data_IF_052222447609
#
_entry.id   IF_052222447609
#
_cell.length_a   1.000
_cell.length_b   1.000
_cell.length_c   1.000
_cell.angle_alpha   90.00
_cell.angle_beta   90.00
_cell.angle_gamma   90.00
#
_symmetry.space_group_name_H-M   'P 1'
#
loop_
_entity.id
_entity.type
_entity.pdbx_description
1 polymer ?
#
# COMPACT_ATOMS: atom_id res chain seq x y z
N UNK A 1 -7.15 -16.57 -2.00
CA UNK A 1 -6.74 -17.65 -1.11
C UNK A 1 -8.18 -16.90 -0.15
N UNK A 2 -8.88 -18.02 0.58
CA UNK A 2 -9.27 -17.49 1.87
C UNK A 2 -8.61 -18.80 2.77
N UNK A 3 -8.66 -18.62 4.06
CA UNK A 3 -8.10 -19.44 5.30
C UNK A 3 -9.02 -19.05 6.39
N UNK A 4 -10.19 -19.91 6.66
CA UNK A 4 -11.43 -19.65 7.26
C UNK A 4 -10.86 -20.40 8.94
N UNK A 5 -11.64 -20.60 10.12
CA UNK A 5 -11.39 -20.87 11.41
C UNK A 5 -12.34 -21.08 11.91
N UNK A 6 -12.01 -21.80 12.71
CA UNK A 6 -13.80 -22.02 12.93
C UNK A 6 -14.44 -21.53 13.92
N UNK A 7 -13.83 -20.67 14.70
CA UNK A 7 -13.28 -19.62 16.14
C UNK A 7 -12.46 -18.31 15.96
N UNK A 8 -13.10 -17.53 15.08
CA UNK A 8 -11.91 -16.59 14.60
C UNK A 8 -12.04 -15.43 16.04
N UNK A 9 -10.85 -15.20 16.58
CA UNK A 9 -10.54 -13.77 17.12
C UNK A 9 -10.48 -12.61 16.68
N UNK A 10 -10.71 -12.51 15.15
CA UNK A 10 -11.05 -11.43 14.27
C UNK A 10 -10.75 -11.86 12.78
N UNK A 11 -10.55 -10.79 11.76
CA UNK A 11 -10.63 -11.00 10.66
C UNK A 11 -9.34 -10.29 10.01
N UNK A 12 -8.58 -11.06 9.15
CA UNK A 12 -7.66 -10.03 8.22
C UNK A 12 -7.96 -10.33 6.74
N UNK A 13 -8.32 -9.02 6.04
CA UNK A 13 -7.92 -8.80 4.81
C UNK A 13 -6.56 -8.36 3.77
N UNK A 14 -5.97 -9.09 2.99
CA UNK A 14 -4.57 -8.68 2.51
C UNK A 14 -5.04 -8.41 1.05
N UNK A 15 -3.79 -7.74 0.71
CA UNK A 15 -4.30 -6.79 -0.31
C UNK A 15 -2.85 -6.41 -1.10
N UNK A 16 -3.13 -7.19 -1.95
CA UNK A 16 -1.32 -7.16 -2.78
C UNK A 16 -1.13 -6.10 -3.28
N UNK A 17 0.11 -5.97 -4.08
CA UNK A 17 0.81 -4.82 -5.29
C UNK A 17 0.22 -5.01 -6.63
N UNK A 18 0.35 -3.39 -7.18
CA UNK A 18 -0.32 -3.70 -8.15
C UNK A 18 0.31 -4.43 -9.61
N UNK A 19 1.58 -4.98 -9.52
CA UNK A 19 2.17 -6.43 -10.14
C UNK A 19 2.16 -7.51 -9.78
N UNK A 20 1.72 -7.74 -8.08
CA UNK A 20 1.34 -8.64 -7.46
C UNK A 20 0.07 -9.89 -8.18
N UNK A 21 0.36 -10.54 -7.05
CA UNK A 21 -1.09 -11.61 -6.41
C UNK A 21 -0.87 -11.66 -5.00
N UNK A 22 -2.17 -12.01 -4.49
CA UNK A 22 -1.89 -12.56 -3.15
C UNK A 22 -0.86 -13.82 -3.14
N UNK A 23 -0.87 -14.15 -3.91
CA UNK A 23 0.68 -15.32 -3.05
C UNK A 23 1.65 -14.67 -2.49
N UNK A 24 2.25 -13.44 -2.37
CA UNK A 24 2.94 -12.85 -2.44
C UNK A 24 2.89 -12.60 -0.60
N UNK A 25 1.72 -12.41 -0.30
CA UNK A 25 0.98 -12.08 1.22
C UNK A 25 0.64 -13.54 1.71
N UNK A 26 0.47 -14.58 1.10
CA UNK A 26 0.31 -16.05 1.64
C UNK A 26 1.02 -16.57 2.56
N UNK A 27 2.26 -16.57 3.04
CA UNK A 27 2.98 -17.26 4.17
C UNK A 27 2.12 -16.01 5.30
N UNK A 28 2.44 -14.81 5.13
CA UNK A 28 1.76 -14.48 6.03
C UNK A 28 0.31 -14.18 6.34
N UNK A 29 -0.70 -14.74 5.38
CA UNK A 29 -1.79 -15.63 5.94
C UNK A 29 -1.68 -16.61 6.12
N UNK A 30 -0.83 -17.45 6.25
CA UNK A 30 -0.79 -18.56 7.06
C UNK A 30 -0.26 -18.39 8.44
N UNK A 31 0.51 -17.69 8.81
CA UNK A 31 0.86 -17.15 9.94
C UNK A 31 -0.76 -16.61 10.59
N UNK A 32 -1.01 -15.49 10.07
CA UNK A 32 -2.10 -15.39 10.89
C UNK A 32 -3.38 -16.24 11.15
N UNK A 33 -3.61 -16.78 10.36
CA UNK A 33 -4.46 -18.56 10.47
C UNK A 33 -4.00 -19.07 11.80
N UNK A 34 -2.80 -19.46 11.80
CA UNK A 34 -2.21 -20.29 12.76
C UNK A 34 -2.38 -19.12 14.39
N UNK A 35 -2.80 -17.79 13.92
CA UNK A 35 -3.17 -17.01 15.28
C UNK A 35 -4.73 -16.94 15.14
N UNK A 36 -5.20 -17.90 14.68
CA UNK A 36 -6.90 -17.43 14.51
C UNK A 36 -7.35 -16.87 14.42
N UNK A 37 -6.99 -16.14 13.35
CA UNK A 37 -7.55 -14.76 12.32
C UNK A 37 -8.09 -15.82 11.27
N UNK A 38 -9.30 -15.50 11.09
CA UNK A 38 -9.77 -15.29 9.10
C UNK A 38 -9.54 -14.78 8.40
N UNK A 39 -8.64 -15.19 7.26
CA UNK A 39 -7.69 -14.04 6.36
C UNK A 39 -8.55 -14.72 4.95
N UNK A 40 -8.13 -13.47 4.26
CA UNK A 40 -8.62 -13.49 2.88
C UNK A 40 -7.57 -12.84 1.97
N UNK A 41 -6.91 -13.39 0.98
CA UNK A 41 -6.03 -12.69 0.28
C UNK A 41 -6.26 -12.56 -0.59
N UNK A 42 -7.17 -11.34 -1.27
CA UNK A 42 -8.04 -10.39 -2.06
C UNK A 42 -7.27 -10.82 -3.33
N UNK A 43 -7.66 -11.30 -4.74
CA UNK A 43 -7.46 -11.28 -5.75
C UNK A 43 -8.00 -9.77 -6.36
N UNK A 44 -7.26 -8.57 -6.77
CA UNK A 44 -7.35 -7.87 -7.00
C UNK A 44 -8.00 -8.20 -8.92
N UNK A 45 -9.12 -7.30 -9.50
CA UNK A 45 -8.79 -7.60 -10.62
C UNK A 45 -8.37 -6.35 -11.43
N UNK A 46 -7.69 -7.27 -12.92
CA UNK A 46 -6.89 -8.12 -13.55
C UNK A 46 -5.71 -8.24 -13.55
N UNK A 47 -6.03 -8.63 -12.61
CA UNK A 47 -4.60 -9.93 -11.64
C UNK A 47 -4.94 -11.13 -11.65
N UNK A 48 -3.59 -12.31 -11.86
CA UNK A 48 -3.71 -13.82 -12.10
C UNK A 48 -3.88 -14.50 -13.05
N UNK A 49 -4.30 -13.26 -14.30
CA UNK A 49 -4.08 -14.33 -15.44
C UNK A 49 -3.35 -14.05 -16.51
N UNK A 50 -2.97 -12.55 -17.07
CA UNK A 50 -2.02 -12.15 -18.15
C UNK A 50 -2.09 -10.13 -17.76
N UNK A 51 -0.67 -10.00 -17.95
CA UNK A 51 -0.38 -8.39 -17.62
C UNK A 51 -1.15 -7.68 -18.51
N UNK A 52 -1.69 -7.94 -19.55
CA UNK A 52 -2.45 -6.78 -20.45
C UNK A 52 -4.03 -7.07 -19.94
N UNK A 53 -4.25 -7.57 -18.84
CA UNK A 53 -5.49 -7.20 -17.86
C UNK A 53 -5.23 -5.48 -17.30
N UNK A 54 -3.82 -5.50 -16.86
CA UNK A 54 -3.40 -4.00 -16.38
C UNK A 54 -3.87 -3.29 -17.59
N UNK A 55 -3.99 -3.26 -18.95
CA UNK A 55 -4.63 -1.81 -19.42
C UNK A 55 -5.65 -1.80 -19.61
N UNK A 56 -6.67 -2.51 -18.70
CA UNK A 56 -7.66 -2.03 -18.82
C UNK A 56 -8.33 -1.77 -17.25
N UNK A 57 -7.87 -2.35 -16.06
CA UNK A 57 -8.28 -2.31 -14.70
C UNK A 57 -8.50 -1.09 -14.20
N UNK A 58 -9.13 -0.54 -13.64
CA UNK A 58 -9.52 0.97 -13.11
C UNK A 58 -9.59 0.86 -11.53
N UNK A 59 -9.32 1.77 -11.10
CA UNK A 59 -8.91 1.78 -9.31
C UNK A 59 -10.42 1.44 -8.89
N UNK A 60 -10.94 2.21 -9.33
CA UNK A 60 -12.51 2.09 -8.47
C UNK A 60 -12.81 0.56 -8.75
N UNK A 61 -12.33 -0.18 -9.68
CA UNK A 61 -12.99 -1.96 -9.75
C UNK A 61 -12.68 -2.64 -8.48
N UNK A 62 -11.11 -2.07 -8.50
CA UNK A 62 -9.89 -2.30 -7.00
C UNK A 62 -10.94 -2.08 -6.36
N UNK A 63 -10.82 -0.90 -5.88
CA UNK A 63 -12.25 -0.17 -4.43
C UNK A 63 -13.33 -1.16 -4.36
N UNK A 64 -13.99 -1.68 -5.38
CA UNK A 64 -14.91 -2.50 -4.93
C UNK A 64 -14.71 -3.96 -4.70
N UNK A 65 -13.99 -4.36 -4.82
CA UNK A 65 -13.36 -5.78 -4.95
C UNK A 65 -13.11 -5.52 -3.29
N UNK A 66 -12.47 -4.35 -2.25
CA UNK A 66 -12.18 -4.44 -1.52
C UNK A 66 -13.27 -4.25 -0.73
N UNK A 67 -14.48 -3.41 -1.10
CA UNK A 67 -15.40 -3.21 -0.43
C UNK A 67 -15.87 -4.77 0.00
N UNK A 68 -15.81 -5.71 -1.11
CA UNK A 68 -17.10 -6.74 -1.43
C UNK A 68 -15.96 -7.61 -0.19
N UNK A 69 -14.80 -7.86 -0.37
CA UNK A 69 -14.01 -8.25 0.50
C UNK A 69 -14.05 -7.87 1.95
N UNK A 70 -14.16 -6.99 2.64
CA UNK A 70 -14.14 -6.42 3.80
C UNK A 70 -16.18 -6.52 4.43
N UNK A 71 -17.08 -6.47 3.46
CA UNK A 71 -18.41 -7.17 3.67
C UNK A 71 -18.50 -8.45 3.73
N UNK A 72 -17.90 -9.22 2.64
CA UNK A 72 -17.82 -10.18 3.43
C UNK A 72 -17.50 -10.93 4.55
N UNK A 73 -16.34 -10.70 4.79
CA UNK A 73 -15.30 -11.00 6.17
C UNK A 73 -15.98 -10.60 7.41
N UNK A 74 -16.54 -9.34 7.47
CA UNK A 74 -17.72 -9.37 8.19
C UNK A 74 -19.10 -9.79 8.34
N UNK A 75 -19.19 -10.58 7.26
CA UNK A 75 -20.47 -11.53 7.36
C UNK A 75 -20.01 -12.72 7.94
N UNK A 76 -19.08 -13.60 7.91
CA UNK A 76 -18.42 -14.57 8.77
C UNK A 76 -17.69 -14.35 10.17
N UNK A 77 -17.72 -12.98 10.86
CA UNK A 77 -16.93 -12.53 11.68
C UNK A 77 -17.92 -11.99 13.33
N UNK A 78 -19.29 -11.64 13.44
CA UNK A 78 -20.09 -11.78 14.16
C UNK A 78 -19.57 -10.58 15.37
N UNK A 79 -19.55 -9.41 14.29
CA UNK A 79 -18.58 -8.16 15.08
C UNK A 79 -17.25 -8.26 15.46
N UNK A 80 -16.66 -9.35 15.57
CA UNK A 80 -15.04 -9.41 15.56
C UNK A 80 -14.12 -8.78 15.09
N UNK A 81 -13.40 -7.97 15.39
CA UNK A 81 -12.25 -7.22 14.74
C UNK A 81 -11.93 -7.94 13.21
N UNK A 82 -11.87 -6.59 12.20
CA UNK A 82 -11.13 -6.75 11.13
C UNK A 82 -10.46 -5.78 10.83
N UNK A 83 -8.82 -6.38 10.40
CA UNK A 83 -8.07 -5.53 10.02
C UNK A 83 -7.67 -5.98 9.12
N UNK A 84 -6.61 -4.70 8.06
CA UNK A 84 -6.02 -4.82 6.66
C UNK A 84 -5.21 -4.18 6.55
N UNK A 85 -4.28 -4.93 5.78
CA UNK A 85 -3.25 -5.27 5.51
C UNK A 85 -2.75 -4.77 3.97
N UNK A 86 -2.69 -3.87 3.58
CA UNK A 86 -2.05 -3.39 2.45
C UNK A 86 -1.07 -3.30 1.98
N UNK A 87 0.10 -3.62 0.99
CA UNK A 87 1.31 -3.96 0.10
C UNK A 87 1.24 -3.36 -0.78
N UNK A 88 2.19 -2.10 -1.04
CA UNK A 88 2.62 -0.99 -2.06
C UNK A 88 0.84 -0.83 -2.63
N UNK A 89 0.57 -0.80 -3.85
CA UNK A 89 -0.73 -0.21 -4.18
C UNK A 89 -2.10 -1.04 -3.19
N UNK A 90 -1.64 -2.19 -2.87
CA UNK A 90 -2.89 -2.46 -1.67
C UNK A 90 -3.16 -1.23 -0.86
N UNK A 91 -2.31 0.00 -0.13
CA UNK A 91 -2.10 -0.09 1.03
C UNK A 91 -3.05 1.42 0.55
N UNK A 92 -2.83 2.24 -0.85
CA UNK A 92 -4.00 3.02 -0.71
C UNK A 92 -5.69 2.74 -1.05
N UNK A 93 -5.57 1.39 -1.70
CA UNK A 93 -7.12 1.12 -1.68
C UNK A 93 -7.71 0.64 -0.30
N UNK A 94 -6.81 0.49 0.25
CA UNK A 94 -7.09 -0.54 2.30
C UNK A 94 -7.72 1.14 2.83
N UNK A 95 -6.21 2.28 2.73
CA UNK A 95 -6.83 3.81 3.07
C UNK A 95 -8.11 4.44 2.22
N UNK A 96 -8.03 4.48 0.92
CA UNK A 96 -9.06 4.74 0.53
C UNK A 96 -10.49 4.04 1.09
N UNK A 97 -10.36 2.61 1.34
CA UNK A 97 -11.97 2.15 2.05
C UNK A 97 -12.25 2.45 3.13
N UNK A 98 -10.89 2.64 3.99
CA UNK A 98 -11.33 3.10 5.22
C UNK A 98 -11.92 4.31 5.58
N UNK A 99 -11.08 5.69 4.52
CA UNK A 99 -11.94 6.89 4.25
C UNK A 99 -12.84 6.90 3.78
N UNK A 100 -13.94 5.93 3.31
CA UNK A 100 -15.12 5.81 2.71
C UNK A 100 -16.02 4.93 4.41
N UNK A 101 -15.51 3.95 4.65
CA UNK A 101 -16.31 3.56 5.60
C UNK A 101 -16.19 4.37 7.22
N UNK A 102 -15.44 5.45 7.39
CA UNK A 102 -15.58 6.04 8.58
C UNK A 102 -16.65 7.26 8.12
N UNK A 103 -17.23 7.66 6.83
CA UNK A 103 -18.30 8.43 6.57
C UNK A 103 -19.69 7.94 6.19
N UNK A 104 -19.72 6.39 6.20
CA UNK A 104 -20.77 5.49 6.31
C UNK A 104 -21.43 4.22 6.72
N UNK A 105 -21.92 4.29 7.63
CA UNK A 105 -22.67 3.00 8.51
C UNK A 105 -22.43 2.02 8.00
N UNK A 106 -22.94 1.69 7.10
CA UNK A 106 -23.26 0.46 6.36
C UNK A 106 -22.05 -0.33 6.08
N UNK A 107 -20.99 -0.11 6.34
CA UNK A 107 -19.69 -0.47 5.78
C UNK A 107 -18.55 -0.64 6.80
N UNK A 108 -18.02 -2.06 7.26
CA UNK A 108 -17.06 -2.23 8.28
C UNK A 108 -16.02 -1.46 8.43
N UNK A 109 -15.93 -0.49 9.68
CA UNK A 109 -14.57 0.17 9.90
C UNK A 109 -13.54 -0.71 10.11
N UNK A 110 -12.72 -0.62 9.46
CA UNK A 110 -11.44 -1.62 10.08
C UNK A 110 -10.65 -1.44 11.41
N UNK A 111 -10.13 -2.07 12.26
CA UNK A 111 -10.08 -1.83 13.38
C UNK A 111 -8.79 -1.93 13.69
N UNK A 112 -7.59 -1.90 12.93
CA UNK A 112 -6.69 -1.32 12.11
C UNK A 112 -6.13 -1.30 10.55
N UNK A 113 -5.01 -0.86 10.50
CA UNK A 113 -4.29 -0.69 8.78
C UNK A 113 -2.57 -1.14 9.24
N UNK A 114 -2.14 -2.50 8.46
CA UNK A 114 -0.70 -2.44 8.03
C UNK A 114 -0.44 -2.14 6.86
N UNK A 115 0.32 -0.60 6.40
CA UNK A 115 0.44 -0.75 5.60
C UNK A 115 2.22 -0.88 5.08
N UNK A 116 2.28 -1.82 3.86
CA UNK A 116 3.78 -2.21 3.84
C UNK A 116 3.95 -1.56 2.41
N UNK A 117 5.43 -0.70 2.52
CA UNK A 117 5.35 -0.03 1.05
C UNK A 117 4.78 0.59 0.67
N UNK A 118 4.12 1.59 1.66
CA UNK A 118 2.06 2.23 0.52
C UNK A 118 3.42 3.07 -0.95
N UNK A 119 2.47 3.13 -1.88
CA UNK A 119 2.37 3.70 -2.91
C UNK A 119 1.66 4.52 -2.60
N UNK A 120 2.48 5.78 -2.14
CA UNK A 120 1.73 7.18 -1.55
C UNK A 120 2.91 7.75 -2.34
N UNK A 121 2.80 9.12 -2.34
CA UNK A 121 3.60 9.81 -3.50
C UNK A 121 4.71 9.32 -4.24
N UNK A 122 3.74 8.66 -5.26
CA UNK A 122 4.97 8.01 -6.34
C UNK A 122 5.62 9.30 -6.99
N UNK A 123 6.74 8.72 -7.51
CA UNK A 123 7.42 10.33 -8.17
C UNK A 123 6.45 10.45 -9.41
N UNK A 124 6.97 12.10 -10.09
CA UNK A 124 6.02 12.56 -11.11
C UNK A 124 6.05 11.92 -12.38
N UNK A 125 7.44 11.33 -12.53
CA UNK A 125 7.36 10.24 -13.80
C UNK A 125 6.23 9.77 -13.82
N UNK A 126 5.29 9.15 -13.11
CA UNK A 126 4.06 8.68 -13.07
C UNK A 126 3.31 9.40 -13.63
N UNK A 127 2.97 10.69 -13.56
CA UNK A 127 2.17 11.79 -14.11
C UNK A 127 2.26 11.51 -16.09
N UNK A 128 3.56 11.18 -16.37
CA UNK A 128 3.78 10.92 -17.91
C UNK A 128 3.38 9.87 -18.12
N UNK A 129 2.79 8.61 -17.53
CA UNK A 129 2.33 7.48 -17.94
C UNK A 129 0.58 7.85 -18.41
N UNK A 130 0.22 9.05 -18.25
CA UNK A 130 -1.32 9.81 -18.44
C UNK A 130 -0.98 9.58 -19.68
N UNK A 131 0.22 10.43 -20.27
CA UNK A 131 0.26 10.83 -21.76
C UNK A 131 0.74 9.45 -23.04
N UNK A 132 1.68 8.98 -21.69
CA UNK A 132 2.13 7.93 -22.64
C UNK A 132 0.74 7.02 -23.21
N UNK A 133 0.01 6.41 -22.63
CA UNK A 133 -1.16 6.09 -22.32
C UNK A 133 -2.92 6.47 -23.56
N UNK A 134 -2.73 7.81 -23.57
CA UNK A 134 -3.64 8.27 -24.69
C UNK A 134 -2.73 8.46 -25.72
N UNK A 135 -1.52 8.41 -26.16
CA UNK A 135 -0.94 8.22 -27.04
C UNK A 135 -0.71 6.50 -27.53
N UNK A 136 -1.45 5.48 -27.10
CA UNK A 136 -1.07 4.28 -27.62
C UNK A 136 -2.30 3.80 -28.37
N UNK A 137 -3.68 4.62 -28.34
CA UNK A 137 -4.53 4.47 -28.89
C UNK A 137 -4.46 4.68 -30.40
N UNK A 138 -3.29 5.08 -30.73
CA UNK A 138 -3.17 5.62 -32.13
C UNK A 138 -2.62 4.90 -32.87
N UNK A 139 -2.53 4.47 -34.50
CA UNK A 139 -2.31 3.85 -35.32
C UNK A 139 -0.58 3.79 -34.88
N UNK A 140 -0.06 2.24 -34.92
CA UNK A 140 1.71 1.84 -34.58
C UNK A 140 2.37 2.49 -33.24
N UNK A 141 1.38 2.81 -32.06
CA UNK A 141 1.88 3.18 -31.08
C UNK A 141 1.25 2.44 -30.15
N UNK A 142 1.07 1.21 -30.15
CA UNK A 142 0.49 0.00 -29.05
C UNK A 142 1.81 0.01 -28.17
N UNK A 143 3.15 0.15 -28.25
CA UNK A 143 4.23 -0.16 -27.87
C UNK A 143 4.07 0.98 -25.86
N UNK A 144 3.21 2.25 -26.60
CA UNK A 144 3.13 3.09 -25.61
C UNK A 144 2.04 2.65 -24.05
N UNK A 145 1.60 1.33 -24.58
CA UNK A 145 0.54 0.87 -23.41
C UNK A 145 1.53 -0.01 -22.74
N UNK A 146 2.81 0.10 -22.76
CA UNK A 146 3.86 -0.55 -21.45
C UNK A 146 4.59 0.32 -21.22
N UNK A 147 4.74 0.44 -19.86
CA UNK A 147 5.97 1.10 -19.35
C UNK A 147 7.43 0.26 -19.56
N UNK A 148 7.10 -0.96 -18.92
CA UNK A 148 7.82 -2.30 -19.17
C UNK A 148 7.50 -3.43 -19.69
N UNK A 149 8.17 -3.91 -20.66
CA UNK A 149 7.29 -5.30 -21.65
C UNK A 149 8.47 -6.12 -21.79
N UNK A 150 8.80 -7.39 -20.32
CA UNK A 150 9.86 -7.97 -20.47
C UNK A 150 8.98 -9.63 -20.34
N UNK A 151 9.43 -10.74 -20.43
CA UNK A 151 9.15 -12.07 -20.76
C UNK A 151 8.66 -11.87 -19.16
N UNK A 152 7.34 -13.07 -19.00
CA UNK A 152 6.75 -12.99 -17.83
C UNK A 152 8.02 -14.87 -17.31
N UNK A 153 8.62 -14.54 -16.34
CA UNK A 153 9.35 -15.84 -15.73
C UNK A 153 8.84 -15.91 -14.39
N UNK A 154 8.40 -15.09 -13.50
CA UNK A 154 7.39 -15.55 -12.11
C UNK A 154 5.89 -15.84 -12.32
N UNK A 155 5.81 -17.31 -11.81
CA UNK A 155 4.16 -17.69 -12.05
C UNK A 155 3.46 -16.66 -11.29
N UNK A 156 3.68 -15.67 -10.44
CA UNK A 156 3.18 -15.28 -9.52
C UNK A 156 2.94 -13.24 -9.47
N UNK A 157 3.94 -12.90 -10.49
CA UNK A 157 4.02 -11.85 -10.18
C UNK A 157 4.10 -11.02 -11.73
N UNK A 158 3.36 -10.17 -12.12
CA UNK A 158 4.03 -9.84 -13.55
C UNK A 158 4.95 -8.68 -13.69
N UNK A 159 6.09 -9.13 -14.37
CA UNK A 159 7.37 -8.87 -15.16
C UNK A 159 6.72 -7.70 -15.82
N UNK A 160 6.06 -7.62 -16.36
CA UNK A 160 5.81 -6.52 -18.01
C UNK A 160 4.61 -5.76 -16.89
N UNK A 161 4.76 -4.21 -16.80
CA UNK A 161 4.45 -3.04 -16.14
C UNK A 161 3.14 -2.50 -17.55
N UNK A 162 2.22 -2.56 -17.17
CA UNK A 162 1.11 -1.48 -18.53
C UNK A 162 1.18 -0.26 -17.80
N UNK A 163 1.26 0.77 -18.42
CA UNK A 163 1.31 2.17 -18.37
C UNK A 163 -0.30 2.54 -18.00
N UNK A 164 -1.03 1.53 -18.18
CA UNK A 164 -2.47 2.09 -17.05
C UNK A 164 -2.13 1.95 -15.97
N UNK A 165 -1.31 0.75 -15.81
CA UNK A 165 -1.22 0.54 -13.90
C UNK A 165 -0.90 1.40 -13.18
N UNK A 166 0.15 2.34 -13.65
CA UNK A 166 1.00 3.27 -13.70
C UNK A 166 -0.07 4.63 -12.95
N UNK A 167 -0.70 4.68 -13.96
CA UNK A 167 -1.80 6.00 -13.99
C UNK A 167 -2.83 5.75 -13.02
N UNK A 168 -3.35 3.97 -12.50
CA UNK A 168 -4.60 3.60 -11.44
C UNK A 168 -3.79 4.15 -10.54
N UNK A 169 -2.27 3.77 -9.96
CA UNK A 169 -1.80 3.73 -8.77
C UNK A 169 -1.82 4.82 -8.47
N UNK A 170 -1.49 5.87 -9.27
CA UNK A 170 -1.32 7.43 -9.34
C UNK A 170 -2.85 8.04 -8.93
N UNK A 171 -3.88 7.90 -9.47
CA UNK A 171 -5.43 8.16 -9.45
C UNK A 171 -6.00 7.80 -8.03
N UNK A 172 -5.68 6.66 -7.37
CA UNK A 172 -5.94 6.50 -6.53
C UNK A 172 -5.29 6.79 -5.10
N UNK A 173 -4.01 6.96 -5.20
CA UNK A 173 -3.01 8.21 -4.29
C UNK A 173 -3.87 9.04 -4.32
N UNK A 174 -3.80 10.25 -5.28
CA UNK A 174 -4.21 11.24 -5.54
C UNK A 174 -5.43 11.85 -5.04
N UNK A 175 -6.05 10.67 -4.99
CA UNK A 175 -8.10 10.08 -4.49
C UNK A 175 -7.68 10.38 -2.48
N UNK A 176 -6.96 9.60 -2.22
CA UNK A 176 -6.35 9.28 -0.92
C UNK A 176 -6.34 10.80 -0.42
N UNK A 177 -4.97 11.22 -0.97
CA UNK A 177 -4.29 12.47 -0.32
C UNK A 177 -5.23 13.21 -0.36
N UNK A 178 -6.02 13.46 -1.64
CA UNK A 178 -6.96 14.84 -1.57
C UNK A 178 -7.73 15.01 -0.16
N UNK A 179 -8.49 13.42 -0.11
CA UNK A 179 -9.33 13.48 0.97
C UNK A 179 -8.63 13.73 2.24
N UNK A 180 -7.60 13.11 2.58
CA UNK A 180 -7.05 13.72 3.48
C UNK A 180 -6.73 14.77 3.76
N UNK A 181 -6.08 15.71 3.30
CA UNK A 181 -5.98 17.50 2.88
C UNK A 181 -7.06 17.95 2.92
N UNK A 182 -8.40 17.55 2.40
CA UNK A 182 -9.60 18.76 2.92
C UNK A 182 -10.05 18.14 3.90
N UNK A 183 -10.15 17.08 4.72
CA UNK A 183 -10.30 16.84 5.99
C UNK A 183 -9.27 17.53 6.79
N UNK A 184 -8.29 17.73 6.48
CA UNK A 184 -6.98 18.73 7.38
C UNK A 184 -7.35 20.28 7.52
N UNK A 185 -7.76 20.42 6.14
CA UNK A 185 -8.17 21.96 5.75
C UNK A 185 -9.38 22.49 6.61
N UNK A 186 -10.18 21.80 6.96
CA UNK A 186 -11.72 21.89 7.83
C UNK A 186 -11.21 22.24 9.17
N UNK A 187 -9.73 21.46 9.39
CA UNK A 187 -9.62 21.60 11.01
C UNK A 187 -10.15 20.08 11.89
N UNK A 188 -10.07 19.76 10.74
CA UNK A 188 -11.25 17.89 11.24
C UNK A 188 -10.20 17.08 10.60
N UNK A 189 -8.84 16.75 11.43
CA UNK A 189 -8.07 15.74 11.09
C UNK A 189 -8.35 14.23 11.12
N UNK A 190 -8.30 13.52 9.91
CA UNK A 190 -8.95 12.13 10.19
C UNK A 190 -8.66 11.66 11.31
N UNK A 191 -9.37 10.75 11.75
CA UNK A 191 -9.35 9.58 12.81
C UNK A 191 -9.17 8.43 12.32
N UNK A 192 -8.18 8.09 11.54
CA UNK A 192 -8.06 6.99 10.75
C UNK A 192 -7.88 5.78 12.35
N UNK A 193 -8.17 4.50 12.23
CA UNK A 193 -7.68 3.50 12.97
C UNK A 193 -6.06 3.26 13.53
N UNK A 194 -5.90 2.58 14.39
CA UNK A 194 -4.13 2.58 14.52
C UNK A 194 -4.05 2.05 13.24
N UNK A 195 -2.84 2.52 12.42
CA UNK A 195 -1.89 2.38 11.57
C UNK A 195 -0.61 2.01 11.70
N UNK A 196 -0.15 0.95 11.70
CA UNK A 196 1.24 0.58 11.27
C UNK A 196 1.70 0.86 9.71
N UNK A 197 2.69 1.67 9.32
CA UNK A 197 4.00 1.52 8.23
C UNK A 197 5.13 1.07 8.42
N UNK A 198 5.04 0.44 7.77
CA UNK A 198 6.51 -0.48 7.81
C UNK A 198 7.18 -0.21 6.08
N UNK A 199 8.80 0.66 6.10
CA UNK A 199 8.82 0.91 4.99
C UNK A 199 10.71 0.67 4.92
N UNK A 200 10.97 0.37 3.69
CA UNK A 200 12.80 0.82 3.82
C UNK A 200 13.03 1.96 3.39
N UNK A 201 13.84 2.63 3.73
CA UNK A 201 14.89 4.46 4.31
C UNK A 201 15.20 4.19 2.54
N UNK A 202 15.53 2.80 1.97
CA UNK A 202 16.39 2.97 0.46
C UNK A 202 15.51 2.72 -0.67
N UNK A 203 13.69 2.54 -0.41
CA UNK A 203 12.75 2.64 -1.54
C UNK A 203 12.82 3.28 -2.56
N UNK A 204 13.64 3.04 -3.25
CA UNK A 204 13.88 4.05 -4.90
C UNK A 204 12.30 4.29 -5.84
N UNK A 205 10.99 3.59 -5.43
CA UNK A 205 9.83 3.38 -6.08
C UNK A 205 8.75 4.08 -4.90
N UNK A 206 9.18 4.16 -3.77
CA UNK A 206 7.70 5.50 -3.28
C UNK A 206 8.89 5.89 -2.15
N UNK A 207 8.99 7.48 -2.23
CA UNK A 207 9.45 8.59 -1.40
C UNK A 207 8.78 8.03 0.37
N UNK A 208 9.67 8.05 1.18
CA UNK A 208 9.36 8.02 2.47
C UNK A 208 8.70 9.33 3.26
N UNK A 209 9.49 10.24 2.61
CA UNK A 209 8.69 11.58 2.82
C UNK A 209 7.65 11.72 2.45
N UNK A 210 7.40 11.43 1.59
CA UNK A 210 6.43 11.58 0.68
C UNK A 210 4.94 10.67 1.64
N UNK A 211 4.95 9.41 2.12
CA UNK A 211 4.43 9.04 3.08
C UNK A 211 4.38 10.12 4.58
N UNK A 212 4.96 10.45 4.96
CA UNK A 212 5.11 10.75 6.36
C UNK A 212 4.41 12.34 6.00
N UNK A 213 4.48 13.05 4.93
CA UNK A 213 4.74 14.64 4.56
C UNK A 213 2.89 14.76 4.03
N UNK A 214 2.51 13.34 3.42
CA UNK A 214 0.96 13.40 2.90
C UNK A 214 -0.02 12.83 3.02
N UNK A 215 0.34 11.63 4.42
CA UNK A 215 0.02 10.69 5.19
C UNK A 215 0.10 10.98 6.55
N UNK A 216 1.00 10.43 7.39
CA UNK A 216 0.84 10.58 8.62
C UNK A 216 0.85 11.71 9.57
N UNK A 217 1.28 13.18 8.96
CA UNK A 217 1.50 13.82 9.21
C UNK A 217 0.03 14.99 10.04
N UNK A 218 -0.96 14.81 8.66
CA UNK A 218 -1.86 14.99 8.90
C UNK A 218 -3.33 13.82 9.58
N UNK A 219 -2.90 12.93 10.14
CA UNK A 219 -3.41 11.82 10.87
C UNK A 219 -3.82 12.79 12.23
N UNK A 220 -4.77 12.43 13.17
CA UNK A 220 -5.12 12.58 14.81
C UNK A 220 -3.89 11.83 15.23
N UNK A 221 -3.27 11.78 16.23
CA UNK A 221 -2.74 10.89 17.35
C UNK A 221 -3.64 9.50 17.52
N UNK A 222 -3.76 8.64 17.04
CA UNK A 222 -4.07 7.09 17.38
C UNK A 222 -3.14 6.47 17.39
N UNK A 223 -2.39 6.05 18.51
CA UNK A 223 -1.40 4.58 17.86
C UNK A 223 -0.82 4.12 16.95
N UNK A 224 -0.64 5.64 16.20
CA UNK A 224 -0.13 5.25 14.20
C UNK A 224 1.48 5.08 14.69
N UNK A 225 2.20 4.24 14.09
CA UNK A 225 3.74 4.08 14.17
C UNK A 225 4.40 3.76 12.62
N UNK A 226 5.30 4.32 12.34
CA UNK A 226 6.32 4.56 11.35
C UNK A 226 7.40 3.22 11.65
N UNK A 227 7.70 2.44 11.06
CA UNK A 227 8.70 1.28 11.20
C UNK A 227 9.70 1.05 10.32
N UNK A 228 10.64 1.65 10.24
CA UNK A 228 11.99 2.28 8.94
C UNK A 228 13.10 1.01 8.89
N UNK A 229 13.05 0.26 8.32
CA UNK A 229 14.08 -0.37 7.56
C UNK A 229 15.17 -0.07 7.39
N UNK A 230 16.07 0.53 7.94
CA UNK A 230 17.69 1.02 7.11
C UNK A 230 19.07 -0.20 7.29
N UNK A 231 18.50 -1.21 6.75
CA UNK A 231 19.46 -2.52 7.20
C UNK A 231 20.34 -2.27 5.93
N UNK A 232 21.69 -2.86 6.58
CA UNK A 232 23.06 -2.67 5.56
C UNK A 232 23.71 -1.32 5.33
N UNK A 233 23.08 -0.22 6.01
CA UNK A 233 23.66 1.29 5.63
C UNK A 233 25.07 1.41 5.46
N UNK A 234 26.11 0.86 6.48
CA UNK A 234 27.15 0.82 6.66
C UNK A 234 27.89 0.23 5.41
N UNK A 235 27.09 -0.73 4.88
CA UNK A 235 27.34 -1.66 3.40
C UNK A 235 27.27 -1.07 2.34
N UNK A 236 26.00 -0.31 2.45
CA UNK A 236 25.60 0.39 1.33
C UNK A 236 27.07 1.10 1.07
N UNK A 237 27.20 1.69 -0.15
CA UNK A 237 28.14 2.50 -0.80
C UNK A 237 27.34 3.47 -1.36
N UNK A 238 27.04 4.70 -0.36
CA UNK A 238 26.39 6.10 -0.55
C UNK A 238 26.55 6.37 -1.49
N UNK A 239 27.13 6.35 -3.15
CA UNK A 239 27.55 6.65 -4.21
C UNK A 239 26.85 6.30 -4.79
N UNK A 240 25.91 4.73 -4.37
CA UNK A 240 24.99 3.88 -4.86
C UNK A 240 23.59 4.35 -4.85
N UNK A 241 23.70 5.13 -3.96
CA UNK A 241 22.03 5.70 -3.45
C UNK A 241 21.96 6.98 -4.42
N UNK A 242 20.23 7.16 -4.79
CA UNK A 242 19.87 7.86 -5.50
C UNK A 242 19.93 9.19 -5.01
N UNK A 243 19.58 8.78 -2.95
CA UNK A 243 19.69 9.94 -2.29
C UNK A 243 19.58 9.53 -1.35
N UNK A 244 20.74 9.99 -0.28
CA UNK A 244 20.89 9.75 1.17
C UNK A 244 20.02 9.75 2.23
N UNK A 245 19.62 8.39 2.67
CA UNK A 245 18.34 8.94 3.79
C UNK A 245 18.47 9.35 5.24
N UNK A 246 20.08 9.32 4.96
CA UNK A 246 20.23 10.04 6.62
C UNK A 246 19.69 11.40 7.08
N UNK A 247 19.80 12.44 6.39
CA UNK A 247 18.92 13.65 7.01
C UNK A 247 17.76 13.85 7.13
N UNK A 248 16.99 13.04 6.68
CA UNK A 248 15.67 12.77 6.64
C UNK A 248 15.42 12.05 7.97
N UNK A 249 16.22 10.82 8.11
CA UNK A 249 16.02 9.70 9.39
C UNK A 249 16.26 10.77 10.39
N UNK A 250 17.02 11.66 10.77
CA UNK A 250 17.90 12.13 11.59
C UNK A 250 16.55 13.65 12.10
N UNK A 251 15.97 14.00 11.19
CA UNK A 251 14.78 14.66 11.38
C UNK A 251 13.88 14.32 12.17
N UNK A 252 13.43 13.33 11.68
CA UNK A 252 12.53 12.47 11.96
C UNK A 252 12.90 12.11 13.32
N UNK A 253 13.77 11.65 13.75
CA UNK A 253 13.95 11.20 15.14
C UNK A 253 14.04 12.62 16.10
N UNK A 254 14.61 13.50 15.73
CA UNK A 254 14.63 14.36 16.19
C UNK A 254 12.97 15.42 16.64
N UNK A 255 12.28 15.09 15.80
CA UNK A 255 10.69 15.52 15.97
C UNK A 255 10.31 15.13 16.97
N UNK A 256 10.01 15.85 17.93
CA UNK A 256 8.78 15.09 19.05
C UNK A 256 7.46 15.72 19.07
N UNK A 257 7.51 16.20 17.99
CA UNK A 257 5.85 16.33 17.91
C UNK A 257 4.91 15.74 16.54
N UNK A 258 5.79 14.65 16.15
CA UNK A 258 5.05 14.01 15.82
C UNK A 258 3.97 13.17 15.51
N UNK A 259 2.85 13.24 15.20
CA UNK A 259 1.41 12.77 15.79
C UNK A 259 1.29 11.14 15.61
N UNK A 260 3.07 10.27 15.49
CA UNK A 260 2.60 9.13 15.62
C UNK A 260 4.43 8.86 16.16
N UNK A 261 4.45 7.40 16.60
CA UNK A 261 5.59 6.72 16.72
C UNK A 261 6.33 6.32 15.78
N UNK A 262 7.57 6.29 16.12
CA UNK A 262 8.88 5.79 15.30
C UNK A 262 9.93 4.83 15.53
N UNK A 263 9.50 3.84 14.93
CA UNK A 263 10.95 2.74 15.12
C UNK A 263 11.98 2.53 14.34
N UNK A 264 12.97 2.92 14.62
CA UNK A 264 14.02 2.83 13.13
C UNK A 264 14.59 1.41 14.21
N UNK A 265 14.74 0.22 12.72
CA UNK A 265 15.00 -0.92 12.55
C UNK A 265 16.62 -0.96 11.98
N UNK A 266 17.28 -0.88 12.55
CA UNK A 266 19.29 -1.09 11.56
C UNK A 266 19.71 -2.14 11.98
N UNK A 267 21.61 -2.30 11.88
CA UNK A 267 22.44 -3.22 12.19
C UNK A 267 22.89 -2.64 13.65
N UNK A 268 23.09 -4.08 14.44
CA UNK A 268 24.11 -3.88 15.99
C UNK A 268 24.86 -3.29 15.54
N UNK A 269 25.33 -3.23 14.71
CA UNK A 269 26.97 -2.82 14.55
C UNK A 269 27.73 -3.07 13.21
N UNK A 270 28.47 -1.87 12.59
CA UNK A 270 28.63 -1.65 11.36
C UNK A 270 29.03 -3.14 10.76
N UNK A 271 29.61 -4.28 11.40
CA UNK A 271 29.90 -5.59 10.85
C UNK A 271 28.99 -6.26 10.68
N UNK A 272 27.95 -6.43 11.07
CA UNK A 272 26.69 -7.06 11.55
C UNK A 272 25.71 -7.42 9.92
N UNK A 273 25.92 -8.16 9.36
CA UNK A 273 25.39 -8.49 8.02
C UNK A 273 23.79 -9.05 8.22
#
# INVERSE_FOLDING_TARGET
FEFPVDQPVGGVLLLHGMSDSPYSLRVLGQTLKQRNYWVIGLRLPGHGTAPSGLKYVKWQDMAAAVRLGMVHLASKLEQKPIHIVGYSNGSPLALNYTLEALGNDALPVPASLVLISPSIGLHPAAALAKWKRRLSVLPGLGQMAWLSLIPEFDPYKYNSFATNAGEQVHAVTQSVSRRISARAGSGVNPVLPPTLVLKSTVDATVSTDAVVDRLLKHLKPNRHELVLFDINRFAAKTSLLIADPAPFTARLTADKGLPFSMTLVTNASPQSR
#
